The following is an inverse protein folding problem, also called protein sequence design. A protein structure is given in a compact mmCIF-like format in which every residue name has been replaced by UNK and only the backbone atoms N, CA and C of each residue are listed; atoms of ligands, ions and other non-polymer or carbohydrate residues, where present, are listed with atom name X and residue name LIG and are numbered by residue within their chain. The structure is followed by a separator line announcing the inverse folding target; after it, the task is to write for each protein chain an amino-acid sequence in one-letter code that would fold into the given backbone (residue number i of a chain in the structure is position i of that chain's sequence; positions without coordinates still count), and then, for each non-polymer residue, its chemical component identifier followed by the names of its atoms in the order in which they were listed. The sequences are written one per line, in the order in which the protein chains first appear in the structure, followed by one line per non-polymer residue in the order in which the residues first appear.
data_IF_927211629818
#
_entry.id   IF_927211629818
#
_cell.length_a   1.000
_cell.length_b   1.000
_cell.length_c   1.000
_cell.angle_alpha   90.00
_cell.angle_beta   90.00
_cell.angle_gamma   90.00
#
_symmetry.space_group_name_H-M   'P 1'
#
loop_
_entity.id
_entity.type
_entity.pdbx_description
1 polymer ?
#
# COMPACT_ATOMS: atom_id res chain seq x y z
N UNK A 1 17.96 -6.40 -11.79
CA UNK A 1 17.58 -5.14 -11.29
C UNK A 1 15.83 -5.07 -11.02
N UNK A 2 14.84 -4.24 -10.23
CA UNK A 2 14.09 -3.73 -9.77
C UNK A 2 13.67 -2.17 -10.52
N UNK A 3 12.09 -2.50 -10.99
CA UNK A 3 11.81 -1.76 -11.37
C UNK A 3 10.73 -1.39 -10.69
N UNK A 4 10.77 -0.18 -9.71
CA UNK A 4 9.67 0.11 -8.67
C UNK A 4 8.73 1.20 -9.38
N UNK A 5 7.61 0.79 -9.39
CA UNK A 5 6.21 1.42 -9.40
C UNK A 5 5.87 2.04 -8.21
N UNK A 6 5.88 3.72 -7.53
CA UNK A 6 5.20 3.84 -6.72
C UNK A 6 3.40 4.19 -7.00
N UNK A 7 2.76 3.62 -5.96
CA UNK A 7 1.37 4.38 -5.82
C UNK A 7 0.03 3.63 -7.21
N UNK A 8 0.21 2.79 -8.00
CA UNK A 8 0.01 2.73 -9.03
C UNK A 8 -1.73 2.34 -8.89
N UNK A 9 -2.12 3.25 -9.09
CA UNK A 9 -3.84 3.31 -9.15
C UNK A 9 -3.88 3.76 -10.57
N UNK A 10 -5.35 2.68 -10.89
CA UNK A 10 -6.14 3.45 -12.45
C UNK A 10 -7.88 3.62 -12.44
N UNK A 11 -7.55 4.88 -12.70
CA UNK A 11 -9.31 5.47 -13.03
C UNK A 11 -10.24 4.84 -13.79
N UNK A 12 -11.03 5.08 -13.95
CA UNK A 12 -12.21 4.57 -14.66
C UNK A 12 -11.43 5.44 -16.56
N UNK A 13 -11.42 6.14 -16.24
CA UNK A 13 -11.01 6.83 -18.06
C UNK A 13 -9.70 6.83 -18.42
N UNK A 14 -8.55 6.32 -17.60
CA UNK A 14 -7.22 5.78 -17.63
C UNK A 14 -7.27 5.39 -18.96
N UNK A 15 -5.98 5.50 -19.59
CA UNK A 15 -5.70 4.26 -20.67
C UNK A 15 -4.05 4.12 -20.47
N UNK A 16 -3.52 4.19 -19.36
CA UNK A 16 -2.17 4.72 -19.65
C UNK A 16 -1.28 3.28 -18.96
N UNK A 17 -2.86 2.21 -17.95
CA UNK A 17 -2.63 0.85 -17.79
C UNK A 17 -2.52 -0.08 -19.02
N UNK A 18 -2.94 0.18 -20.36
CA UNK A 18 -2.41 -0.34 -21.47
C UNK A 18 -0.97 -0.59 -21.90
N UNK A 19 -0.42 0.20 -22.28
CA UNK A 19 0.85 0.06 -22.44
C UNK A 19 1.60 0.02 -20.92
N UNK A 20 1.57 -0.53 -20.19
CA UNK A 20 1.59 -0.94 -18.88
C UNK A 20 1.78 -1.82 -18.85
N UNK A 21 0.71 -2.85 -19.22
CA UNK A 21 -0.14 -4.28 -19.56
C UNK A 21 0.92 -5.20 -21.00
N UNK A 22 0.99 -4.18 -21.76
CA UNK A 22 1.82 -4.19 -23.07
C UNK A 22 3.34 -4.56 -22.87
N UNK A 23 3.86 -3.65 -21.83
CA UNK A 23 5.56 -3.71 -21.22
C UNK A 23 5.21 -5.21 -20.25
N UNK A 24 4.71 -5.39 -19.68
CA UNK A 24 4.66 -6.57 -18.97
C UNK A 24 4.69 -8.16 -19.52
N UNK A 25 3.62 -7.82 -20.55
CA UNK A 25 3.63 -8.99 -21.32
C UNK A 25 4.18 -9.60 -23.00
N UNK A 26 5.50 -8.09 -22.79
CA UNK A 26 6.57 -8.17 -23.47
C UNK A 26 5.86 -8.04 -24.74
N UNK A 27 4.86 -7.49 -25.30
CA UNK A 27 4.59 -7.16 -26.40
C UNK A 27 4.83 -6.17 -27.00
N UNK A 28 5.61 -4.66 -26.47
CA UNK A 28 6.59 -3.64 -27.29
C UNK A 28 8.10 -4.07 -26.99
N UNK A 29 8.55 -4.52 -26.02
CA UNK A 29 10.17 -5.24 -26.22
C UNK A 29 10.13 -6.16 -25.15
N UNK A 30 11.38 -7.34 -25.29
CA UNK A 30 10.74 -8.65 -24.58
C UNK A 30 11.40 -8.14 -23.34
N UNK A 31 10.93 -8.45 -22.23
CA UNK A 31 11.22 -8.81 -20.48
C UNK A 31 12.38 -8.69 -20.43
N UNK A 32 13.29 -7.98 -20.03
CA UNK A 32 14.59 -8.60 -19.65
C UNK A 32 14.19 -9.99 -18.44
N UNK A 33 15.28 -11.06 -18.94
CA UNK A 33 15.25 -11.98 -17.78
C UNK A 33 15.92 -11.38 -16.22
N UNK A 34 16.62 -10.59 -16.52
CA UNK A 34 17.63 -9.91 -14.77
C UNK A 34 16.56 -8.73 -14.14
N UNK A 35 15.27 -8.51 -14.47
CA UNK A 35 14.36 -7.15 -14.57
C UNK A 35 13.30 -7.77 -13.66
N UNK A 36 12.84 -7.77 -12.36
CA UNK A 36 11.85 -7.55 -11.39
C UNK A 36 11.24 -6.22 -11.27
N UNK A 37 9.64 -6.67 -11.18
CA UNK A 37 8.62 -5.57 -11.47
C UNK A 37 8.26 -5.19 -9.96
N UNK A 38 8.25 -4.48 -9.03
CA UNK A 38 7.69 -3.94 -8.11
C UNK A 38 6.57 -2.73 -8.28
N UNK A 39 5.22 -3.33 -8.12
CA UNK A 39 4.35 -2.37 -7.67
C UNK A 39 3.59 -1.65 -6.47
N UNK A 40 3.40 -0.67 -6.19
CA UNK A 40 2.66 -0.56 -4.94
C UNK A 40 1.45 0.27 -4.87
N UNK A 41 0.09 -0.22 -4.55
CA UNK A 41 -1.13 0.25 -4.58
C UNK A 41 -1.56 0.42 -3.42
N UNK A 42 -2.06 1.88 -3.22
CA UNK A 42 -2.84 2.37 -1.74
C UNK A 42 -4.47 2.06 -2.14
N UNK A 43 -4.45 0.83 -2.70
CA UNK A 43 -6.22 0.21 -2.92
C UNK A 43 -6.08 -1.21 -3.02
N UNK A 44 -6.54 -1.87 -2.25
CA UNK A 44 -6.87 -3.16 -1.92
C UNK A 44 -7.17 -3.80 -3.47
N UNK A 45 -7.26 -3.28 -4.51
CA UNK A 45 -8.03 -3.67 -5.86
C UNK A 45 -6.80 -2.90 -6.57
N UNK A 46 -5.78 -2.99 -7.61
CA UNK A 46 -5.26 -1.79 -8.76
C UNK A 46 -6.61 -0.70 -9.22
N UNK A 47 -7.67 -1.55 -9.50
CA UNK A 47 -9.21 -0.90 -9.61
C UNK A 47 -9.81 -0.63 -8.50
N UNK A 48 -10.75 0.59 -8.41
CA UNK A 48 -11.91 0.78 -7.55
C UNK A 48 -13.14 -0.04 -8.62
N UNK A 49 -13.86 -1.21 -7.92
CA UNK A 49 -14.83 -1.76 -8.00
C UNK A 49 -15.82 -0.69 -7.28
N UNK A 50 -16.89 0.24 -8.20
CA UNK A 50 -17.68 1.41 -7.62
C UNK A 50 -18.82 0.47 -8.07
N UNK A 51 -19.12 -0.48 -6.87
CA UNK A 51 -20.18 -1.84 -6.78
C UNK A 51 -21.88 -0.60 -6.91
N UNK A 52 -21.88 0.72 -6.22
CA UNK A 52 -22.88 1.99 -6.39
C UNK A 52 -23.55 1.89 -7.51
N UNK A 53 -22.61 2.12 -8.45
CA UNK A 53 -22.76 2.56 -9.81
C UNK A 53 -23.51 1.93 -10.37
N UNK A 54 -23.81 0.28 -10.52
CA UNK A 54 -24.43 -0.34 -10.97
C UNK A 54 -26.00 0.10 -10.91
N UNK A 55 -26.72 0.61 -9.90
CA UNK A 55 -27.96 1.06 -9.71
C UNK A 55 -28.59 2.30 -10.76
N UNK A 56 -27.97 3.07 -11.34
CA UNK A 56 -28.58 3.92 -11.90
C UNK A 56 -28.29 3.91 -13.42
N UNK A 57 -27.46 3.11 -14.13
CA UNK A 57 -26.91 3.51 -15.17
C UNK A 57 -27.27 2.12 -16.56
N UNK A 58 -27.79 2.82 -17.70
CA UNK A 58 -28.31 2.29 -18.62
C UNK A 58 -27.47 0.85 -19.32
N UNK A 59 -28.45 -0.33 -19.80
CA UNK A 59 -27.62 -1.57 -19.74
C UNK A 59 -26.45 -1.51 -20.85
N UNK A 60 -26.50 -0.70 -21.86
CA UNK A 60 -24.83 -0.19 -22.59
C UNK A 60 -23.81 0.10 -22.24
N UNK A 61 -24.44 1.14 -21.10
CA UNK A 61 -22.99 1.74 -20.18
C UNK A 61 -22.99 0.70 -19.06
N UNK A 62 -23.49 -0.54 -18.40
CA UNK A 62 -23.06 -1.12 -17.73
C UNK A 62 -22.18 -2.51 -18.33
N UNK A 63 -22.26 -2.75 -19.56
CA UNK A 63 -21.86 -3.62 -20.69
C UNK A 63 -20.26 -2.52 -20.68
N UNK A 64 -20.35 -1.44 -20.97
CA UNK A 64 -18.44 -0.83 -21.63
C UNK A 64 -18.05 -1.26 -19.94
N UNK A 65 -18.79 -0.71 -18.70
CA UNK A 65 -18.00 -0.74 -17.67
C UNK A 65 -17.23 -1.67 -17.07
N UNK A 66 -18.35 -3.16 -17.65
CA UNK A 66 -18.09 -4.59 -17.23
C UNK A 66 -16.43 -4.81 -17.80
N UNK A 67 -16.26 -4.34 -19.15
CA UNK A 67 -15.65 -5.10 -20.06
C UNK A 67 -13.92 -4.14 -19.34
N UNK A 68 -14.25 -3.04 -19.40
CA UNK A 68 -13.11 -2.24 -18.81
C UNK A 68 -12.35 -2.47 -17.02
N UNK A 69 -13.62 -3.40 -16.23
CA UNK A 69 -12.92 -3.48 -15.25
C UNK A 69 -12.13 -5.16 -15.54
N UNK A 70 -12.80 -5.83 -16.43
CA UNK A 70 -12.36 -6.86 -16.79
C UNK A 70 -10.84 -6.67 -17.70
N UNK A 71 -10.52 -5.73 -18.37
CA UNK A 71 -9.30 -5.38 -18.84
C UNK A 71 -8.18 -4.75 -18.21
N UNK A 72 -8.62 -4.11 -17.02
CA UNK A 72 -7.82 -3.93 -15.43
C UNK A 72 -7.13 -5.04 -15.01
N UNK A 73 -8.33 -6.05 -14.54
CA UNK A 73 -7.84 -6.92 -13.90
C UNK A 73 -7.01 -7.93 -14.58
N UNK A 74 -7.08 -8.18 -15.72
CA UNK A 74 -5.75 -8.48 -16.33
C UNK A 74 -4.50 -8.20 -16.66
N UNK A 75 -4.46 -6.93 -15.92
CA UNK A 75 -3.27 -6.49 -15.64
C UNK A 75 -2.70 -6.68 -13.97
N UNK A 76 -3.78 -6.61 -13.08
CA UNK A 76 -3.09 -7.49 -12.33
C UNK A 76 -3.12 -8.83 -11.99
N UNK A 77 -3.79 -9.50 -12.47
CA UNK A 77 -2.98 -10.88 -12.72
C UNK A 77 -1.86 -11.30 -13.31
N UNK A 78 -1.35 -10.17 -13.91
CA UNK A 78 0.13 -10.12 -14.16
C UNK A 78 1.73 -9.97 -13.50
N UNK A 79 0.97 -9.86 -12.12
CA UNK A 79 1.55 -9.87 -10.84
C UNK A 79 1.68 -11.04 -10.00
N UNK A 80 2.31 -11.86 -10.29
CA UNK A 80 2.39 -13.62 -9.79
C UNK A 80 2.76 -13.71 -7.87
N UNK A 81 2.75 -12.26 -7.59
CA UNK A 81 3.28 -12.00 -6.19
C UNK A 81 2.26 -11.23 -5.75
N UNK A 82 1.51 -11.47 -4.71
CA UNK A 82 0.06 -10.01 -3.99
C UNK A 82 0.88 -10.33 -3.05
N UNK A 83 1.24 -8.75 -2.02
CA UNK A 83 1.70 -8.84 -0.55
C UNK A 83 0.81 -7.49 -0.14
N UNK A 84 0.11 -7.90 0.78
CA UNK A 84 -1.20 -6.94 1.59
C UNK A 84 -0.64 -6.42 2.64
N UNK A 85 -0.28 -4.92 2.76
CA UNK A 85 -0.11 -4.26 3.82
C UNK A 85 -1.22 -4.39 4.94
N UNK A 86 -2.16 -4.66 5.54
CA UNK A 86 -3.03 -4.76 6.66
C UNK A 86 -2.44 -3.92 7.71
N UNK A 87 -3.29 -3.08 8.27
CA UNK A 87 -3.11 -2.29 9.52
C UNK A 87 -3.26 -3.00 10.61
N UNK A 88 -1.99 -2.61 11.25
CA UNK A 88 -1.55 -3.59 12.56
C UNK A 88 -2.82 -3.65 13.43
N UNK A 89 -3.11 -4.38 14.10
CA UNK A 89 -3.55 -5.06 15.64
C UNK A 89 -3.06 -3.86 16.64
N UNK A 90 -3.34 -3.36 17.79
CA UNK A 90 -2.51 -2.33 18.75
C UNK A 90 -1.71 -3.62 19.27
N UNK A 91 -1.27 -4.92 19.91
CA UNK A 91 -0.62 -5.38 19.77
C UNK A 91 0.66 -5.35 18.66
N UNK A 92 0.60 -5.72 17.64
CA UNK A 92 1.63 -5.87 16.57
C UNK A 92 1.92 -4.65 16.63
N UNK A 93 1.22 -3.23 16.78
CA UNK A 93 1.57 -1.96 16.75
C UNK A 93 3.14 -1.96 17.70
N UNK A 94 2.42 -2.25 19.15
CA UNK A 94 3.50 -1.85 20.05
C UNK A 94 4.72 -3.02 19.66
N UNK A 95 4.91 -4.12 19.48
CA UNK A 95 5.49 -4.89 18.81
C UNK A 95 6.73 -4.18 17.56
N UNK A 96 5.66 -3.39 16.71
CA UNK A 96 6.75 -2.34 15.71
C UNK A 96 7.56 -1.21 16.75
N UNK A 97 7.06 -0.06 17.65
CA UNK A 97 7.49 0.38 18.44
C UNK A 97 8.61 0.36 19.31
N UNK A 98 8.62 -1.18 20.03
CA UNK A 98 10.04 -1.83 20.61
C UNK A 98 10.50 -2.13 19.88
N UNK A 99 10.43 -2.67 18.88
CA UNK A 99 11.63 -3.45 17.66
C UNK A 99 12.44 -1.91 16.87
N UNK A 100 11.46 -1.16 16.43
CA UNK A 100 12.48 0.67 16.19
C UNK A 100 12.90 1.46 17.32
N UNK A 101 12.55 1.15 18.64
CA UNK A 101 12.95 2.10 20.14
C UNK A 101 14.22 1.03 20.12
N UNK A 102 14.49 -0.07 19.95
CA UNK A 102 15.78 -0.81 20.02
C UNK A 102 16.84 -0.81 19.14
N UNK A 103 16.46 -0.06 18.02
CA UNK A 103 17.49 0.52 16.82
C UNK A 103 18.48 1.67 17.94
N UNK A 104 17.78 2.64 18.63
CA UNK A 104 18.74 3.89 19.28
C UNK A 104 18.63 3.76 20.79
N UNK A 105 20.20 3.70 21.23
CA UNK A 105 19.98 3.76 22.36
C UNK A 105 20.07 4.56 23.43
N UNK A 106 19.77 5.61 22.68
CA UNK A 106 19.67 6.68 23.45
C UNK A 106 18.22 6.65 23.92
N UNK A 107 17.12 5.98 23.85
CA UNK A 107 16.05 5.91 24.47
C UNK A 107 15.88 4.54 25.06
N UNK A 108 15.42 4.78 26.40
CA UNK A 108 16.09 4.33 27.78
C UNK A 108 14.11 3.37 28.29
N UNK A 109 13.21 3.87 28.21
CA UNK A 109 12.36 3.39 28.08
C UNK A 109 12.26 2.39 28.13
N UNK A 110 11.77 1.69 29.16
CA UNK A 110 10.84 0.01 29.29
C UNK A 110 10.03 -0.21 28.32
N UNK A 111 9.66 -1.73 28.00
CA UNK A 111 8.69 -2.09 27.02
C UNK A 111 7.39 -1.79 27.73
N UNK A 112 7.19 -1.49 28.85
CA UNK A 112 5.89 -0.92 29.21
C UNK A 112 5.61 0.80 29.25
N UNK A 113 6.58 1.34 29.51
CA UNK A 113 6.62 2.99 29.43
C UNK A 113 6.05 3.11 27.51
N UNK A 114 6.88 2.61 26.35
CA UNK A 114 6.84 2.32 25.37
C UNK A 114 5.66 2.24 24.75
N UNK A 115 4.82 1.45 25.50
CA UNK A 115 3.66 0.50 25.15
C UNK A 115 2.51 1.90 25.39
N UNK A 116 2.69 2.41 26.75
CA UNK A 116 2.07 3.45 27.34
C UNK A 116 2.02 4.75 26.44
N UNK A 117 3.30 5.53 26.26
CA UNK A 117 3.01 6.14 25.06
C UNK A 117 3.28 6.05 23.80
N UNK A 118 2.88 4.80 23.01
CA UNK A 118 2.35 4.33 21.92
C UNK A 118 0.67 4.68 21.59
N UNK A 119 0.55 4.17 23.32
CA UNK A 119 -0.91 4.20 22.97
C UNK A 119 -1.82 5.76 23.09
N UNK A 120 -0.74 6.50 23.65
CA UNK A 120 -1.27 7.88 23.88
C UNK A 120 -0.95 8.37 22.63
N UNK A 121 0.09 8.45 22.01
CA UNK A 121 0.85 8.41 20.37
C UNK A 121 -0.46 8.26 19.31
N UNK A 122 -0.93 7.65 19.63
CA UNK A 122 -1.99 6.67 18.73
C UNK A 122 -3.09 7.88 18.64
N UNK A 123 -3.53 7.71 19.75
CA UNK A 123 -4.53 8.60 20.31
C UNK A 123 -5.18 10.25 19.49
N UNK A 124 -3.20 10.58 19.71
CA UNK A 124 -3.47 12.05 19.13
C UNK A 124 -3.07 12.53 17.99
N UNK A 125 -2.53 11.39 17.18
CA UNK A 125 -1.45 11.58 15.74
C UNK A 125 -1.99 10.48 15.02
N UNK A 126 -3.29 9.90 14.97
CA UNK A 126 -4.02 8.95 13.93
C UNK A 126 -4.57 7.62 14.50
N UNK A 127 -4.03 6.53 13.50
CA UNK A 127 -3.79 5.32 13.35
C UNK A 127 -2.59 4.44 13.56
N UNK A 128 -3.09 3.48 14.27
CA UNK A 128 -1.45 2.94 14.58
C UNK A 128 -0.91 2.03 12.95
N UNK A 129 -0.15 2.62 12.77
CA UNK A 129 1.04 2.47 11.22
C UNK A 129 2.39 2.73 11.56
N UNK A 130 2.97 2.00 10.76
CA UNK A 130 4.53 2.27 10.90
C UNK A 130 5.16 3.50 10.68
N UNK A 131 3.99 4.29 10.00
CA UNK A 131 4.53 5.53 9.78
C UNK A 131 4.83 6.48 11.80
N UNK A 132 3.18 5.85 11.98
CA UNK A 132 3.01 6.71 13.27
C UNK A 132 4.22 6.20 14.51
N UNK A 133 4.54 4.73 14.26
CA UNK A 133 5.10 4.37 15.11
C UNK A 133 6.39 4.88 15.00
N UNK A 134 7.21 5.37 13.73
CA UNK A 134 8.41 5.52 13.30
C UNK A 134 8.55 7.38 13.72
N UNK A 135 7.52 7.95 13.81
CA UNK A 135 6.51 9.50 14.15
C UNK A 135 7.20 9.61 15.76
N UNK A 136 6.64 8.45 16.48
CA UNK A 136 6.60 8.84 17.91
C UNK A 136 7.99 8.43 18.05
N UNK A 137 8.82 7.08 17.74
CA UNK A 137 10.63 7.71 17.84
C UNK A 137 10.70 8.44 17.44
N UNK A 138 10.84 9.51 16.70
CA UNK A 138 11.41 10.62 16.23
C UNK A 138 10.84 11.71 17.10
N UNK A 139 9.98 11.74 17.86
CA UNK A 139 9.41 12.27 19.10
C UNK A 139 10.18 11.80 20.49
N UNK A 140 10.81 11.06 20.70
CA UNK A 140 10.88 9.91 21.69
C UNK A 140 12.62 10.66 21.79
N UNK A 141 13.38 10.67 20.82
CA UNK A 141 14.87 11.20 20.45
C UNK A 141 14.62 12.52 20.66
N UNK A 142 13.79 13.56 20.10
CA UNK A 142 14.01 14.86 20.43
C UNK A 142 13.77 15.17 21.55
N UNK A 143 13.18 14.64 22.39
CA UNK A 143 13.27 14.75 24.24
C UNK A 143 14.06 14.37 24.96
N UNK A 144 15.27 13.58 23.96
CA UNK A 144 16.12 12.98 25.18
C UNK A 144 17.80 14.02 25.26
N UNK A 145 17.59 15.05 24.45
CA UNK A 145 18.24 16.31 24.36
C UNK A 145 18.05 17.39 26.20
#
# INVERSE_FOLDING_TARGET
FILYMDDLSFEENESEYKYLKALIEGGLETKPDNVLIYATSNRRHLIKETWNERINTSSNEEMYHSDTVREKLSLADRFGVTIGYYKPSMKEYFEIVKALARKYPEITLTDEELEREANIWVRTHGAQSGRTAEQLIYHLLGDVE
#
